data_IF_504874540908
#
_entry.id   IF_504874540908
#
_cell.length_a   1.000
_cell.length_b   1.000
_cell.length_c   1.000
_cell.angle_alpha   90.00
_cell.angle_beta   90.00
_cell.angle_gamma   90.00
#
_symmetry.space_group_name_H-M   'P 1'
#
loop_
_entity.id
_entity.type
_entity.pdbx_description
1 polymer ?
#
# COMPACT_ATOMS: atom_id res chain seq x y z
N UNK A 1 21.66 -14.50 -46.63
CA UNK A 1 22.39 -13.12 -46.68
C UNK A 1 21.02 -12.29 -45.68
N UNK A 2 20.09 -11.44 -46.54
CA UNK A 2 18.67 -10.79 -46.39
C UNK A 2 17.97 -11.27 -44.88
N UNK A 3 17.73 -12.42 -45.01
CA UNK A 3 16.78 -13.43 -43.89
C UNK A 3 17.78 -13.18 -42.63
N UNK A 4 18.91 -13.20 -42.82
CA UNK A 4 19.89 -13.25 -41.41
C UNK A 4 19.90 -12.06 -40.93
N UNK A 5 20.24 -11.06 -41.60
CA UNK A 5 19.99 -9.35 -41.00
C UNK A 5 18.68 -9.04 -40.70
N UNK A 6 17.69 -9.62 -41.35
CA UNK A 6 16.03 -9.38 -40.53
C UNK A 6 16.26 -10.18 -39.18
N UNK A 7 16.60 -11.19 -38.98
CA UNK A 7 16.28 -11.86 -37.36
C UNK A 7 17.24 -11.05 -36.32
N UNK A 8 18.69 -10.81 -36.72
CA UNK A 8 19.12 -9.92 -35.62
C UNK A 8 18.85 -8.77 -35.64
N UNK A 9 17.80 -8.24 -36.49
CA UNK A 9 17.33 -6.75 -36.40
C UNK A 9 16.23 -6.98 -35.26
N UNK A 10 15.75 -7.72 -35.30
CA UNK A 10 14.17 -8.50 -34.47
C UNK A 10 14.48 -8.39 -33.17
N UNK A 11 15.80 -9.12 -32.76
CA UNK A 11 16.62 -9.99 -31.85
C UNK A 11 17.01 -8.37 -30.90
N UNK A 12 17.64 -7.87 -31.43
CA UNK A 12 17.82 -6.57 -31.39
C UNK A 12 16.96 -5.53 -30.42
N UNK A 13 16.07 -5.60 -31.07
CA UNK A 13 14.67 -4.21 -31.03
C UNK A 13 14.11 -4.90 -29.68
N UNK A 14 13.56 -6.66 -29.83
CA UNK A 14 13.00 -7.43 -28.90
C UNK A 14 14.10 -6.48 -27.63
N UNK A 15 15.04 -7.00 -27.55
CA UNK A 15 16.11 -6.65 -26.49
C UNK A 15 16.32 -5.63 -25.86
N UNK A 16 16.12 -4.49 -26.46
CA UNK A 16 16.02 -3.33 -26.53
C UNK A 16 14.81 -2.42 -25.62
N UNK A 17 13.47 -3.07 -26.43
CA UNK A 17 12.69 -2.94 -25.60
C UNK A 17 12.10 -3.71 -24.66
N UNK A 18 12.62 -5.09 -23.97
CA UNK A 18 12.82 -5.45 -22.62
C UNK A 18 13.35 -4.76 -21.86
N UNK A 19 14.29 -4.64 -22.35
CA UNK A 19 15.36 -4.17 -21.28
C UNK A 19 15.06 -2.63 -20.57
N UNK A 20 14.25 -1.36 -21.55
CA UNK A 20 13.78 -0.17 -21.47
C UNK A 20 12.55 -0.43 -20.90
N UNK A 21 11.22 -1.40 -21.50
CA UNK A 21 9.80 -1.97 -20.28
C UNK A 21 10.43 -2.38 -19.23
N UNK A 22 11.47 -3.06 -18.74
CA UNK A 22 11.65 -3.76 -17.32
C UNK A 22 12.85 -3.22 -16.63
N UNK A 23 12.78 -1.75 -17.25
CA UNK A 23 13.72 -0.91 -16.82
C UNK A 23 12.97 -0.25 -15.12
N UNK A 24 13.45 -0.71 -14.19
CA UNK A 24 12.89 -0.04 -12.58
C UNK A 24 12.07 -0.69 -12.11
N UNK A 25 11.55 -2.14 -12.84
CA UNK A 25 10.64 -3.34 -12.52
C UNK A 25 11.99 -4.03 -11.77
N UNK A 26 10.83 -4.71 -10.21
CA UNK A 26 11.79 -6.06 -9.70
C UNK A 26 11.07 -6.95 -10.54
N UNK A 27 12.06 -8.32 -10.82
CA UNK A 27 11.27 -9.39 -11.27
C UNK A 27 10.92 -10.08 -9.80
N UNK A 28 9.45 -10.55 -10.03
CA UNK A 28 8.83 -11.69 -9.04
C UNK A 28 8.59 -12.87 -9.73
N UNK A 29 9.00 -13.81 -8.59
CA UNK A 29 8.75 -15.30 -9.37
C UNK A 29 8.25 -15.73 -7.97
N UNK A 30 7.62 -16.73 -8.24
CA UNK A 30 6.68 -17.60 -7.57
C UNK A 30 6.66 -19.05 -7.40
N UNK A 31 6.95 -19.68 -6.57
CA UNK A 31 7.40 -21.09 -6.64
C UNK A 31 5.86 -22.05 -6.29
N UNK A 32 5.47 -22.95 -6.63
CA UNK A 32 4.81 -24.07 -6.01
C UNK A 32 4.28 -24.03 -4.98
N UNK A 33 3.75 -23.78 -4.04
CA UNK A 33 3.88 -23.89 -2.62
C UNK A 33 3.62 -22.38 -1.64
N UNK A 34 4.14 -21.47 -2.30
CA UNK A 34 4.24 -20.26 -2.17
C UNK A 34 2.76 -19.47 -2.02
N UNK A 35 2.78 -18.74 -0.39
CA UNK A 35 1.42 -18.23 0.05
C UNK A 35 1.59 -16.53 -1.01
N UNK A 36 0.27 -16.25 -1.12
CA UNK A 36 -0.03 -15.21 -2.02
C UNK A 36 -1.16 -14.48 -1.61
N UNK A 37 -1.43 -13.07 -1.39
CA UNK A 37 -2.07 -12.19 -1.91
C UNK A 37 -2.90 -12.23 -3.58
N UNK A 38 -4.04 -12.12 -3.30
CA UNK A 38 -4.66 -12.25 -4.55
C UNK A 38 -5.57 -10.84 -5.02
N UNK A 39 -4.89 -10.23 -6.12
CA UNK A 39 -5.70 -8.51 -6.01
C UNK A 39 -7.10 -9.10 -6.80
N UNK A 40 -7.84 -8.76 -6.19
CA UNK A 40 -9.33 -8.85 -6.83
C UNK A 40 -9.52 -7.34 -7.89
N UNK A 41 -9.70 -7.52 -9.27
CA UNK A 41 -10.24 -6.62 -9.86
C UNK A 41 -11.66 -6.63 -10.86
N UNK A 42 -12.34 -5.33 -10.34
CA UNK A 42 -13.65 -5.04 -10.31
C UNK A 42 -13.82 -5.99 -11.81
N UNK A 43 -13.74 -6.13 -12.75
CA UNK A 43 -14.12 -6.87 -14.06
C UNK A 43 -13.91 -8.24 -13.99
N UNK A 44 -13.43 -8.53 -12.99
CA UNK A 44 -13.09 -10.23 -12.75
C UNK A 44 -14.14 -10.74 -11.39
N UNK A 45 -14.04 -9.87 -10.15
CA UNK A 45 -14.86 -10.33 -9.18
C UNK A 45 -15.74 -8.76 -9.00
N UNK A 46 -16.42 -9.43 -9.69
CA UNK A 46 -17.61 -7.75 -9.63
C UNK A 46 -18.21 -8.15 -7.98
N UNK A 47 -19.09 -8.97 -7.74
CA UNK A 47 -19.88 -9.53 -6.52
C UNK A 47 -18.43 -9.07 -5.31
N UNK A 48 -17.22 -9.34 -5.60
CA UNK A 48 -16.16 -9.17 -4.48
C UNK A 48 -15.84 -7.80 -4.25
N UNK A 49 -15.54 -7.16 -5.65
CA UNK A 49 -15.03 -5.58 -5.53
C UNK A 49 -16.30 -4.66 -6.59
N UNK A 50 -17.38 -4.40 -5.76
CA UNK A 50 -18.10 -3.88 -6.62
C UNK A 50 -18.61 -2.42 -6.26
N UNK A 51 -17.53 -2.03 -5.14
CA UNK A 51 -17.60 -0.34 -4.55
C UNK A 51 -16.28 -0.29 -4.15
N UNK A 52 -15.47 1.05 -4.54
CA UNK A 52 -14.63 1.32 -4.19
C UNK A 52 -14.21 1.52 -2.59
N UNK A 53 -14.59 0.69 -1.68
CA UNK A 53 -14.00 0.62 -0.05
C UNK A 53 -14.34 -0.79 0.30
N UNK A 54 -14.65 -1.60 -0.33
CA UNK A 54 -14.23 -3.12 -0.39
C UNK A 54 -12.64 -3.51 -0.48
N UNK A 55 -12.50 -4.45 -0.24
CA UNK A 55 -10.83 -4.65 -0.04
C UNK A 55 -10.18 -4.44 -1.71
N UNK A 56 -8.65 -4.49 -2.02
CA UNK A 56 -8.51 -4.64 -3.32
C UNK A 56 -7.79 -6.13 -3.41
N UNK A 57 -7.17 -6.62 -1.96
CA UNK A 57 -6.74 -8.50 -2.41
C UNK A 57 -7.66 -8.77 -1.61
N UNK A 58 -7.44 -10.48 -1.58
CA UNK A 58 -8.02 -12.07 -0.55
C UNK A 58 -7.39 -12.64 -0.67
N UNK A 59 -7.34 -13.29 0.54
CA UNK A 59 -6.71 -14.74 0.93
C UNK A 59 -5.19 -14.50 1.11
N UNK A 60 -4.55 -15.07 1.58
CA UNK A 60 -3.35 -16.07 1.08
C UNK A 60 -3.73 -17.03 0.73
N UNK A 61 -3.42 -17.04 -0.90
CA UNK A 61 -4.01 -18.28 -1.54
C UNK A 61 -2.75 -19.28 -2.19
N UNK A 62 -2.56 -20.58 -2.00
CA UNK A 62 -1.19 -21.48 -2.42
C UNK A 62 -1.21 -21.29 -4.11
N UNK A 63 -0.22 -20.88 -4.23
CA UNK A 63 0.17 -21.41 -5.47
C UNK A 63 0.48 -22.88 -5.71
N UNK A 64 -0.38 -23.26 -7.15
CA UNK A 64 -0.20 -24.71 -7.45
C UNK A 64 0.31 -25.16 -8.39
N UNK A 65 0.59 -24.22 -9.44
CA UNK A 65 1.54 -24.24 -10.36
C UNK A 65 2.01 -22.74 -11.10
N UNK A 66 3.51 -23.42 -11.10
CA UNK A 66 4.15 -22.13 -12.15
C UNK A 66 3.60 -22.48 -13.84
N UNK A 67 2.95 -21.93 -14.74
CA UNK A 67 2.73 -22.09 -15.96
C UNK A 67 3.74 -21.43 -16.70
N UNK A 68 4.60 -20.04 -16.35
CA UNK A 68 5.72 -19.12 -17.02
C UNK A 68 6.05 -18.07 -15.68
N UNK A 69 6.97 -17.24 -15.96
CA UNK A 69 7.13 -16.56 -15.27
C UNK A 69 6.35 -14.97 -14.93
N UNK A 70 5.29 -15.00 -15.40
CA UNK A 70 3.87 -14.37 -15.52
C UNK A 70 3.02 -14.61 -15.39
N UNK A 71 2.55 -15.94 -15.18
CA UNK A 71 1.62 -16.79 -14.99
C UNK A 71 1.50 -17.75 -14.70
N UNK A 72 0.48 -17.96 -12.96
CA UNK A 72 0.70 -18.53 -11.89
C UNK A 72 -0.74 -19.76 -11.82
N UNK A 73 -1.04 -20.68 -11.42
CA UNK A 73 -2.34 -20.92 -11.17
C UNK A 73 -2.39 -21.10 -9.36
N UNK A 74 -3.47 -20.90 -9.01
CA UNK A 74 -3.52 -20.98 -7.52
C UNK A 74 -4.82 -22.03 -6.99
N UNK A 75 -4.68 -22.28 -5.98
CA UNK A 75 -5.63 -23.24 -4.90
C UNK A 75 -7.04 -21.76 -4.96
N UNK A 76 -7.79 -22.03 -6.02
CA UNK A 76 -8.43 -20.83 -5.86
C UNK A 76 -10.05 -21.48 -5.65
N UNK A 77 -10.88 -21.36 -4.70
CA UNK A 77 -12.41 -22.40 -4.14
C UNK A 77 -13.33 -21.65 -5.60
N UNK A 78 -14.30 -22.48 -5.38
CA UNK A 78 -14.73 -22.38 -6.50
C UNK A 78 -15.99 -21.77 -6.27
N UNK A 79 -16.42 -20.98 -5.47
CA UNK A 79 -17.04 -19.62 -5.50
C UNK A 79 -17.05 -18.64 -5.81
N UNK A 80 -15.80 -18.72 -6.59
CA UNK A 80 -15.13 -17.16 -7.04
C UNK A 80 -15.26 -17.24 -8.54
N UNK A 81 -15.84 -18.27 -9.02
CA UNK A 81 -16.87 -18.52 -10.79
C UNK A 81 -15.64 -17.76 -11.81
N UNK A 82 -14.47 -17.99 -11.24
CA UNK A 82 -13.49 -17.77 -12.74
C UNK A 82 -12.36 -18.19 -12.72
N UNK A 83 -11.44 -18.15 -13.68
CA UNK A 83 -10.11 -19.54 -13.85
C UNK A 83 -9.17 -19.12 -12.33
N UNK A 84 -9.13 -20.11 -12.18
CA UNK A 84 -7.65 -20.01 -11.20
C UNK A 84 -6.24 -19.81 -11.49
N UNK A 85 -5.72 -18.82 -13.25
CA UNK A 85 -4.97 -18.52 -13.74
C UNK A 85 -4.67 -17.23 -13.40
N UNK A 86 -3.71 -16.44 -12.89
CA UNK A 86 -3.75 -15.49 -12.89
C UNK A 86 -1.99 -14.61 -13.30
N UNK A 87 -2.30 -13.49 -13.77
CA UNK A 87 -0.81 -13.45 -13.73
C UNK A 87 0.06 -12.71 -12.71
N UNK A 88 1.59 -12.03 -13.01
CA UNK A 88 2.01 -11.82 -11.65
C UNK A 88 1.25 -10.07 -11.05
N UNK A 89 0.78 -9.30 -12.38
CA UNK A 89 0.61 -8.13 -11.94
C UNK A 89 -0.86 -8.33 -10.89
N UNK A 90 -1.64 -9.56 -10.99
CA UNK A 90 -2.75 -10.11 -9.62
C UNK A 90 -2.41 -10.31 -8.34
N UNK A 91 -0.86 -10.66 -8.30
CA UNK A 91 -0.45 -11.37 -7.33
C UNK A 91 0.16 -10.45 -6.21
N UNK A 92 0.35 -10.55 -4.89
CA UNK A 92 1.66 -9.96 -4.43
C UNK A 92 1.85 -11.07 -3.32
N UNK A 93 3.07 -10.90 -2.93
CA UNK A 93 4.05 -12.23 -2.05
C UNK A 93 3.03 -12.23 -0.62
N UNK A 94 2.78 -12.94 -0.36
CA UNK A 94 2.30 -13.25 1.25
C UNK A 94 3.74 -13.41 2.30
N UNK A 95 4.16 -12.11 3.38
CA UNK A 95 4.90 -12.39 4.20
C UNK A 95 4.39 -12.59 4.85
N UNK A 96 5.04 -13.45 6.07
CA UNK A 96 4.89 -14.48 7.15
C UNK A 96 5.43 -13.67 8.32
N UNK A 97 5.28 -12.23 8.72
CA UNK A 97 6.46 -11.65 9.23
C UNK A 97 7.06 -12.50 10.79
N UNK A 98 8.22 -12.56 10.41
CA UNK A 98 8.80 -13.17 11.60
C UNK A 98 8.12 -12.58 13.22
N UNK A 99 7.52 -13.39 13.53
CA UNK A 99 6.80 -13.39 14.96
C UNK A 99 7.50 -12.21 15.77
N UNK A 100 7.61 -10.83 15.49
CA UNK A 100 8.07 -10.13 16.17
C UNK A 100 7.19 -9.69 17.50
N UNK A 101 5.88 -10.17 17.22
CA UNK A 101 5.36 -9.87 18.77
C UNK A 101 5.46 -10.78 19.87
N UNK A 102 7.07 -10.78 20.43
CA UNK A 102 7.34 -11.42 21.23
C UNK A 102 6.87 -10.26 22.28
N UNK A 103 5.52 -10.49 22.68
CA UNK A 103 4.64 -9.19 23.50
C UNK A 103 5.55 -8.99 25.26
N UNK A 104 6.71 -8.40 25.53
CA UNK A 104 7.31 -8.23 26.39
C UNK A 104 6.40 -7.47 27.70
N UNK A 105 4.92 -7.77 27.75
CA UNK A 105 4.50 -7.31 29.10
C UNK A 105 3.99 -8.17 30.26
N UNK A 106 5.72 -8.44 30.81
CA UNK A 106 5.39 -8.34 32.15
C UNK A 106 4.46 -7.74 32.53
N UNK A 107 3.98 -9.14 33.48
CA UNK A 107 2.94 -8.88 34.51
C UNK A 107 3.68 -9.05 35.59
N UNK A 108 3.56 -7.48 36.33
CA UNK A 108 4.57 -6.85 37.54
C UNK A 108 3.70 -6.26 38.24
N UNK A 109 3.57 -6.57 38.95
CA UNK A 109 2.74 -6.22 40.51
C UNK A 109 1.86 -5.30 40.95
N UNK A 110 0.69 -5.27 41.52
CA UNK A 110 -0.40 -4.67 41.84
C UNK A 110 0.32 -4.59 43.86
N UNK A 111 0.41 -3.27 43.52
CA UNK A 111 0.93 -2.76 45.03
C UNK A 111 -0.22 -1.95 45.36
N UNK A 112 -0.91 -2.59 46.38
CA UNK A 112 -1.89 -2.23 47.16
C UNK A 112 -1.55 -1.06 48.67
N UNK A 113 -1.87 0.28 48.39
CA UNK A 113 -1.45 0.80 49.39
C UNK A 113 -3.18 1.71 50.12
N UNK A 114 -3.53 0.85 51.13
CA UNK A 114 -4.57 1.62 52.26
C UNK A 114 -3.69 2.66 53.24
N UNK A 115 -4.38 4.03 53.31
CA UNK A 115 -3.80 5.12 54.09
C UNK A 115 -4.66 6.58 54.08
N UNK A 116 -5.06 6.17 55.72
CA UNK A 116 -6.40 6.81 55.76
C UNK A 116 -5.79 8.39 56.26
N UNK A 117 -6.94 9.36 55.80
CA UNK A 117 -7.13 10.20 57.09
C UNK A 117 -6.35 11.86 57.20
N UNK A 118 -7.24 12.84 57.18
CA UNK A 118 -6.84 14.57 57.54
C UNK A 118 -6.90 15.67 56.93
N UNK A 119 -7.91 16.42 56.61
CA UNK A 119 -8.20 17.84 56.90
C UNK A 119 -7.64 18.71 57.11
N UNK A 120 -7.69 19.95 57.16
CA UNK A 120 -7.77 21.19 57.97
C UNK A 120 -6.94 22.53 56.48
N UNK A 121 -7.52 23.45 56.92
CA UNK A 121 -7.74 24.98 56.38
C UNK A 121 -6.30 25.72 56.46
N UNK A 122 -6.46 26.80 55.58
CA UNK A 122 -5.63 28.42 55.95
C UNK A 122 -4.77 29.26 55.17
N UNK A 123 -5.61 29.78 53.92
CA UNK A 123 -5.30 31.20 54.14
C UNK A 123 -3.86 31.47 53.75
N UNK A 124 -3.48 32.34 52.17
CA UNK A 124 -3.36 33.94 52.37
C UNK A 124 -3.19 34.47 50.66
N UNK A 125 -4.11 35.22 50.67
CA UNK A 125 -4.63 36.09 49.39
C UNK A 125 -3.09 37.13 49.61
N UNK A 126 -2.68 37.51 48.19
CA UNK A 126 -2.15 39.00 47.69
C UNK A 126 -2.49 38.94 46.26
N UNK A 127 -3.67 39.80 45.73
CA UNK A 127 -3.82 40.58 44.39
C UNK A 127 -2.61 41.29 44.10
N UNK A 128 -2.58 41.18 42.77
CA UNK A 128 -2.58 42.22 41.81
C UNK A 128 -1.65 42.03 40.26
N UNK A 129 -2.75 42.51 39.12
CA UNK A 129 -1.67 42.63 37.82
C UNK A 129 -2.34 41.86 36.65
N UNK A 130 -3.30 42.84 35.91
CA UNK A 130 -3.90 42.16 34.61
C UNK A 130 -2.72 42.34 33.80
N UNK A 131 -3.13 41.51 32.47
CA UNK A 131 -2.80 41.35 31.18
C UNK A 131 -3.26 40.15 30.47
N UNK A 132 -3.96 40.79 29.25
CA UNK A 132 -4.47 40.20 28.26
C UNK A 132 -3.13 39.19 27.10
N UNK A 133 -3.23 38.45 26.91
CA UNK A 133 -2.95 37.29 25.95
C UNK A 133 -4.00 36.36 25.62
N UNK A 134 -3.75 36.43 23.85
CA UNK A 134 -4.54 35.71 23.67
C UNK A 134 -3.49 34.11 23.07
N UNK A 135 -4.60 33.27 22.84
CA UNK A 135 -4.64 31.97 22.08
C UNK A 135 -4.04 31.89 21.02
N UNK A 136 -3.05 31.33 20.37
CA UNK A 136 -2.66 31.66 18.81
C UNK A 136 -2.73 29.83 18.37
N UNK A 137 -4.04 30.10 18.10
CA UNK A 137 -3.58 29.10 16.34
C UNK A 137 -5.14 29.64 15.97
N UNK A 138 -4.70 30.95 15.22
CA UNK A 138 -5.43 31.37 13.94
C UNK A 138 -4.73 30.91 12.45
N UNK A 139 -5.35 30.51 11.83
CA UNK A 139 -5.35 30.31 10.59
C UNK A 139 -5.74 31.30 9.73
N UNK A 140 -4.70 31.88 8.85
CA UNK A 140 -4.72 32.88 7.74
C UNK A 140 -6.48 32.91 7.00
N UNK A 141 -7.28 33.96 7.47
CA UNK A 141 -8.75 33.87 6.55
C UNK A 141 -8.35 35.09 5.07
N UNK A 142 -8.06 34.05 4.26
CA UNK A 142 -8.11 35.20 3.36
C UNK A 142 -7.89 34.38 1.59
N UNK A 143 -8.59 35.06 0.38
CA UNK A 143 -9.01 34.23 -0.86
C UNK A 143 -7.86 33.51 -1.00
N UNK A 144 -8.04 32.03 -0.78
CA UNK A 144 -6.68 31.50 -1.77
C UNK A 144 -7.12 31.20 -3.29
N UNK A 145 -5.46 31.79 -3.84
CA UNK A 145 -6.03 31.78 -5.14
C UNK A 145 -5.15 30.65 -5.69
N UNK A 146 -6.16 30.46 -6.67
CA UNK A 146 -5.74 29.27 -7.91
C UNK A 146 -4.46 29.35 -8.65
N UNK A 147 -3.56 28.78 -8.28
CA UNK A 147 -2.75 28.40 -9.93
C UNK A 147 -3.22 28.25 -11.39
N UNK A 148 -2.82 29.22 -12.62
CA UNK A 148 -3.59 28.77 -13.86
C UNK A 148 -2.63 27.97 -14.17
N UNK A 149 -2.81 26.85 -15.30
CA UNK A 149 -1.88 25.98 -16.10
C UNK A 149 -1.47 26.65 -16.81
N UNK A 150 -0.50 26.07 -17.32
CA UNK A 150 0.52 26.34 -18.25
C UNK A 150 0.21 25.28 -19.91
N UNK A 151 -0.14 26.40 -21.12
CA UNK A 151 -0.67 25.93 -22.08
C UNK A 151 0.74 26.14 -22.86
N UNK A 152 1.56 25.44 -22.90
CA UNK A 152 2.44 25.53 -24.16
C UNK A 152 2.17 25.23 -25.70
N UNK A 153 1.81 26.28 -26.41
CA UNK A 153 1.83 26.54 -27.59
C UNK A 153 2.79 25.96 -28.51
N UNK A 154 3.12 25.70 -29.01
CA UNK A 154 4.42 25.49 -30.20
C UNK A 154 3.92 25.32 -31.45
N UNK A 155 3.70 26.46 -32.47
CA UNK A 155 3.79 26.56 -34.00
C UNK A 155 4.26 25.93 -35.10
N UNK A 156 3.11 25.39 -35.77
CA UNK A 156 3.50 25.04 -37.08
C UNK A 156 4.19 25.85 -38.06
N UNK A 157 4.97 26.06 -38.81
CA UNK A 157 5.67 26.75 -39.90
C UNK A 157 6.16 25.38 -40.75
N UNK A 158 5.93 25.40 -41.73
CA UNK A 158 6.87 24.71 -43.32
C UNK A 158 5.36 23.71 -43.47
#
# INVERSE_FOLDING_TARGET
MIHEKAQLNIERRTQQYVHQANKGRKKVVFEPGDWIWLHLRKERFPEKRHSKLLPRGDGPFQVMECINDNAYKLDLPGEYGVSASFTVADLSPFDVGDNLRTNPSQEGKNDANQGAGHQGAGLVDHSRGNGAEQDPLSLPSGPITRLKPNVSRKHSMG
#
